data_IF_592208676915
#
_entry.id   IF_592208676915
#
_cell.length_a   1.000
_cell.length_b   1.000
_cell.length_c   1.000
_cell.angle_alpha   90.00
_cell.angle_beta   90.00
_cell.angle_gamma   90.00
#
_symmetry.space_group_name_H-M   'P 1'
#
loop_
_entity.id
_entity.type
_entity.pdbx_description
1 polymer ?
#
# COMPACT_ATOMS: atom_id res chain seq x y z
N UNK A 1 -14.99 -14.42 -5.46
CA UNK A 1 -14.37 -14.89 -4.32
C UNK A 1 -13.11 -15.88 -4.54
N UNK A 2 -13.87 -17.33 -5.43
CA UNK A 2 -12.89 -18.06 -6.13
C UNK A 2 -11.75 -17.94 -6.39
N UNK A 3 -11.93 -16.97 -7.37
CA UNK A 3 -10.54 -16.36 -8.32
C UNK A 3 -9.35 -15.59 -7.29
N UNK A 4 -9.82 -15.06 -6.43
CA UNK A 4 -8.64 -14.17 -5.26
C UNK A 4 -8.34 -15.36 -4.67
N UNK A 5 -8.98 -16.34 -3.95
CA UNK A 5 -8.90 -17.59 -3.21
C UNK A 5 -7.56 -17.99 -4.20
N UNK A 6 -7.78 -18.36 -5.76
CA UNK A 6 -7.12 -19.17 -6.13
C UNK A 6 -5.58 -18.40 -6.39
N UNK A 7 -5.72 -17.26 -6.82
CA UNK A 7 -4.69 -16.27 -7.11
C UNK A 7 -3.33 -16.14 -5.70
N UNK A 8 -4.20 -15.98 -4.74
CA UNK A 8 -3.40 -15.70 -3.30
C UNK A 8 -2.76 -17.14 -2.90
N UNK A 9 -3.21 -18.17 -3.22
CA UNK A 9 -2.79 -19.31 -2.98
C UNK A 9 -1.67 -19.34 -3.95
N UNK A 10 -1.65 -19.09 -4.98
CA UNK A 10 -0.14 -19.54 -6.39
C UNK A 10 0.38 -18.27 -6.00
N UNK A 11 0.46 -16.97 -5.35
CA UNK A 11 1.00 -15.86 -5.84
C UNK A 11 2.79 -16.27 -5.29
N UNK A 12 2.92 -17.11 -4.42
CA UNK A 12 4.20 -17.52 -4.20
C UNK A 12 5.27 -17.89 -5.14
N UNK A 13 4.40 -18.73 -5.38
CA UNK A 13 4.87 -19.71 -6.79
C UNK A 13 5.06 -19.19 -8.18
N UNK A 14 3.92 -18.06 -7.95
CA UNK A 14 4.61 -17.47 -9.14
C UNK A 14 5.09 -16.20 -9.50
N UNK A 15 5.70 -16.14 -8.14
CA UNK A 15 6.95 -15.26 -8.42
C UNK A 15 6.96 -14.01 -7.43
N UNK A 16 5.44 -13.59 -7.12
CA UNK A 16 4.79 -11.95 -6.26
C UNK A 16 5.71 -12.42 -4.79
N UNK A 17 6.05 -10.95 -4.75
CA UNK A 17 6.70 -10.58 -3.29
C UNK A 17 5.57 -10.21 -2.18
N UNK A 18 4.83 -9.59 -2.91
CA UNK A 18 3.82 -8.40 -2.19
C UNK A 18 2.93 -8.24 -2.89
N UNK A 19 1.38 -8.52 -1.96
CA UNK A 19 -0.24 -8.09 -2.64
C UNK A 19 -0.99 -6.93 -2.35
N UNK A 20 -1.21 -6.50 -3.63
CA UNK A 20 -2.12 -5.11 -2.67
C UNK A 20 -3.82 -5.40 -3.54
N UNK A 21 -4.20 -5.06 -2.41
CA UNK A 21 -5.70 -5.24 -2.44
C UNK A 21 -6.54 -4.21 -1.92
N UNK A 22 -7.15 -3.71 -3.18
CA UNK A 22 -8.14 -2.25 -2.71
C UNK A 22 -9.38 -3.04 -2.92
N UNK A 23 -10.46 -2.20 -2.00
CA UNK A 23 -11.64 -2.48 -2.08
C UNK A 23 -12.49 -1.70 -0.96
N UNK A 24 -13.21 -1.29 -1.61
CA UNK A 24 -14.55 -0.31 -1.19
C UNK A 24 -15.47 -0.99 -0.68
N UNK A 25 -16.22 -0.42 0.16
CA UNK A 25 -17.55 -0.72 1.23
C UNK A 25 -17.08 -1.39 2.27
N UNK A 26 -17.84 -2.26 2.87
CA UNK A 26 -17.53 -3.82 3.58
C UNK A 26 -16.75 -4.76 3.30
N UNK A 27 -15.75 -4.55 1.87
CA UNK A 27 -15.69 -5.53 1.08
C UNK A 27 -14.23 -6.38 1.88
N UNK A 28 -14.25 -7.53 2.01
CA UNK A 28 -12.58 -8.15 3.00
C UNK A 28 -12.18 -8.39 1.54
N UNK A 29 -11.73 -7.82 0.80
CA UNK A 29 -10.98 -8.48 -0.74
C UNK A 29 -9.35 -8.50 -0.01
N UNK A 30 -8.93 -7.67 0.88
CA UNK A 30 -7.47 -7.89 1.59
C UNK A 30 -7.37 -9.07 2.31
N UNK A 31 -8.34 -9.36 3.48
CA UNK A 31 -8.57 -10.37 4.28
C UNK A 31 -8.73 -11.43 3.95
N UNK A 32 -9.45 -11.59 2.63
CA UNK A 32 -10.10 -12.69 2.31
C UNK A 32 -8.90 -13.48 1.66
N UNK A 33 -7.76 -12.25 0.82
CA UNK A 33 -6.40 -12.94 0.28
C UNK A 33 -5.12 -12.92 1.13
N UNK A 34 -5.41 -12.56 2.58
CA UNK A 34 -4.42 -12.56 3.42
C UNK A 34 -4.63 -14.07 4.57
N UNK A 35 -6.01 -14.77 4.39
CA UNK A 35 -6.34 -16.05 4.68
C UNK A 35 -5.71 -16.58 3.74
N UNK A 36 -5.19 -16.80 2.35
CA UNK A 36 -4.52 -17.47 1.74
C UNK A 36 -3.00 -17.74 1.45
N UNK A 37 -2.29 -16.94 2.27
CA UNK A 37 -1.07 -16.97 1.60
C UNK A 37 -0.35 -15.98 2.99
N UNK A 38 1.06 -16.50 2.94
CA UNK A 38 2.18 -15.77 4.12
C UNK A 38 2.84 -14.67 2.94
N UNK A 39 2.21 -14.35 2.10
CA UNK A 39 3.05 -13.19 1.33
C UNK A 39 2.20 -11.76 1.99
N UNK A 40 2.92 -10.46 2.78
CA UNK A 40 2.93 -9.64 3.20
C UNK A 40 1.57 -8.69 2.08
N UNK A 41 0.09 -8.84 2.61
CA UNK A 41 -0.76 -8.00 1.65
C UNK A 41 -0.86 -6.52 2.14
N UNK A 42 -1.18 -5.48 1.34
CA UNK A 42 -1.24 -4.54 1.81
C UNK A 42 -2.68 -4.23 1.70
N UNK A 43 -3.53 -3.64 2.13
CA UNK A 43 -5.19 -3.40 1.83
C UNK A 43 -4.80 -1.84 1.57
N UNK A 44 -6.15 -1.13 0.36
CA UNK A 44 -6.38 -0.08 -0.06
C UNK A 44 -8.12 -0.05 0.72
N UNK A 45 -8.10 1.32 1.41
CA UNK A 45 -9.17 1.29 1.93
C UNK A 45 -10.08 1.85 1.03
N UNK A 46 -11.37 1.84 -0.37
CA UNK A 46 -11.51 2.88 -1.19
C UNK A 46 -12.56 3.49 -0.96
N UNK A 47 -12.70 5.06 -1.09
CA UNK A 47 -13.87 5.65 -0.88
C UNK A 47 -15.10 5.19 -1.32
N UNK A 48 -15.85 5.32 -0.99
CA UNK A 48 -17.85 5.12 -1.96
C UNK A 48 -18.47 6.13 -1.10
N UNK A 49 -19.32 6.22 -1.45
CA UNK A 49 -20.28 7.38 -1.85
C UNK A 49 -20.72 7.66 0.29
N UNK A 50 -20.89 6.20 0.98
CA UNK A 50 -21.47 6.44 2.46
C UNK A 50 -20.29 6.58 3.30
N UNK A 51 -20.06 7.40 4.02
CA UNK A 51 -19.01 7.38 5.15
C UNK A 51 -17.88 7.84 4.56
N UNK A 52 -17.71 8.45 3.63
CA UNK A 52 -16.08 8.80 3.03
C UNK A 52 -15.05 8.15 3.68
N UNK A 53 -15.75 6.54 2.95
CA UNK A 53 -14.19 5.34 3.36
C UNK A 53 -14.52 4.46 4.66
N UNK A 54 -14.63 5.48 5.60
CA UNK A 54 -14.56 5.11 6.92
C UNK A 54 -14.88 3.53 7.23
N UNK A 55 -16.23 2.96 6.32
CA UNK A 55 -17.06 1.73 6.58
C UNK A 55 -15.27 0.27 5.26
N UNK A 56 -15.25 1.46 4.58
CA UNK A 56 -13.68 0.59 3.99
C UNK A 56 -12.51 0.14 4.92
N UNK A 57 -12.10 0.99 5.34
CA UNK A 57 -11.22 0.97 6.59
C UNK A 57 -11.35 0.28 7.16
N UNK A 58 -12.06 0.43 8.18
CA UNK A 58 -12.88 -0.39 9.35
C UNK A 58 -12.51 -1.81 8.75
N UNK A 59 -13.25 -2.26 7.82
CA UNK A 59 -13.30 -3.89 7.15
C UNK A 59 -12.23 -4.01 6.91
N UNK A 60 -11.27 -2.96 6.67
CA UNK A 60 -9.61 -3.67 5.73
C UNK A 60 -8.63 -3.65 7.37
N UNK A 61 -8.68 -2.85 8.12
CA UNK A 61 -7.91 -2.59 9.21
C UNK A 61 -8.09 -3.91 10.22
N UNK A 62 -9.18 -3.79 10.63
CA UNK A 62 -9.40 -5.23 11.22
C UNK A 62 -9.43 -6.66 11.57
N UNK A 63 -8.12 -6.75 11.66
CA UNK A 63 -8.12 -8.53 11.03
C UNK A 63 -7.55 -8.87 12.47
N UNK A 64 -8.41 -10.28 11.93
CA UNK A 64 -8.15 -11.21 13.67
C UNK A 64 -6.69 -11.25 13.67
N UNK A 65 -6.15 -11.60 14.99
CA UNK A 65 -4.65 -12.32 15.35
C UNK A 65 -4.69 -13.58 14.26
N UNK A 66 -3.15 -13.29 13.67
CA UNK A 66 -2.62 -14.14 12.82
C UNK A 66 -2.97 -14.07 11.75
N UNK A 67 -3.42 -13.01 11.11
CA UNK A 67 -3.94 -12.70 9.53
C UNK A 67 -3.41 -11.13 9.49
N UNK A 68 -2.64 -11.18 9.36
CA UNK A 68 -2.36 -9.05 9.54
C UNK A 68 -2.29 -8.61 8.07
N UNK A 69 -2.75 -7.51 7.56
CA UNK A 69 -3.21 -6.97 6.64
C UNK A 69 -2.43 -5.13 6.85
N UNK A 70 -1.49 -4.98 5.94
CA UNK A 70 -0.62 -3.59 5.99
C UNK A 70 -1.80 -2.70 5.39
N UNK A 71 -2.95 -1.87 6.13
CA UNK A 71 -3.58 -1.22 6.21
C UNK A 71 -2.89 0.21 5.62
N UNK A 72 -3.41 0.94 4.15
CA UNK A 72 -2.94 2.43 3.99
C UNK A 72 -3.88 3.44 4.23
N UNK A 73 -4.09 4.44 4.46
CA UNK A 73 -4.98 5.27 4.25
C UNK A 73 -6.08 5.23 3.30
N UNK A 74 -7.56 5.80 3.05
CA UNK A 74 -8.23 6.05 2.02
C UNK A 74 -7.93 6.32 1.23
N UNK A 75 -7.79 5.82 -0.30
CA UNK A 75 -7.57 5.74 -1.57
C UNK A 75 -6.13 6.58 -1.79
N UNK A 76 -5.19 5.53 -0.82
CA UNK A 76 -3.81 5.61 -0.47
C UNK A 76 -3.19 4.95 -1.71
N UNK A 77 -3.09 4.66 -2.73
CA UNK A 77 -2.71 4.17 -3.68
C UNK A 77 -1.04 4.30 -4.00
N UNK A 78 -0.64 5.24 -4.12
CA UNK A 78 0.41 5.73 -4.04
C UNK A 78 1.36 4.97 -2.82
N UNK A 79 0.67 5.33 -1.81
CA UNK A 79 1.27 5.01 -0.51
C UNK A 79 1.83 3.43 -0.41
N UNK A 80 0.68 3.00 -1.09
CA UNK A 80 0.83 1.31 -0.87
C UNK A 80 1.65 0.65 -1.78
N UNK A 81 1.92 1.40 -2.56
CA UNK A 81 2.90 0.98 -3.96
C UNK A 81 4.38 1.46 -3.34
N UNK A 82 4.62 2.19 -2.46
CA UNK A 82 5.73 3.18 -1.85
C UNK A 82 5.85 1.85 -1.07
N UNK A 83 4.99 1.32 -0.38
CA UNK A 83 5.23 0.57 0.73
C UNK A 83 5.76 -1.27 0.39
N UNK A 84 4.88 -1.21 -0.58
CA UNK A 84 5.47 -3.01 -1.79
C UNK A 84 6.58 -2.55 -1.96
N UNK A 85 7.49 -1.80 -2.28
CA UNK A 85 8.81 -1.16 -2.67
C UNK A 85 9.36 -1.51 -1.59
N UNK A 86 9.58 -1.17 -0.84
CA UNK A 86 9.74 -1.00 0.69
C UNK A 86 10.41 -2.06 1.19
N UNK A 87 8.96 -3.08 1.13
CA UNK A 87 9.42 -4.71 1.19
C UNK A 87 10.24 -5.48 0.48
N UNK A 88 9.85 -5.10 -0.48
CA UNK A 88 10.81 -5.78 -1.62
C UNK A 88 12.23 -5.15 -1.54
N UNK A 89 12.69 -3.94 -1.05
CA UNK A 89 13.99 -3.43 -1.30
C UNK A 89 14.68 -4.00 0.12
N UNK A 90 13.99 -4.38 0.80
CA UNK A 90 14.77 -5.37 1.90
C UNK A 90 15.82 -6.52 1.64
N UNK A 91 15.35 -6.78 0.35
CA UNK A 91 16.60 -7.88 0.17
C UNK A 91 16.60 -7.36 -1.52
N UNK A 92 16.61 -6.19 -1.60
CA UNK A 92 16.56 -5.65 -3.31
C UNK A 92 17.54 -4.98 -3.17
N UNK A 93 19.00 -4.80 -3.34
CA UNK A 93 19.43 -3.42 -2.92
C UNK A 93 19.17 -2.36 -4.09
N UNK A 94 19.24 -2.64 -5.59
CA UNK A 94 18.75 -2.07 -6.36
C UNK A 94 17.43 -1.06 -6.06
N UNK A 95 15.89 -2.10 -5.63
CA UNK A 95 15.22 -0.63 -5.41
C UNK A 95 15.74 -0.22 -4.32
N UNK A 96 16.21 -0.72 -2.89
CA UNK A 96 16.65 0.48 -2.11
C UNK A 96 17.64 1.30 -2.73
N UNK A 97 18.43 1.94 -3.21
CA UNK A 97 19.05 2.61 -4.38
C UNK A 97 17.71 3.80 -5.09
N UNK A 98 17.17 2.96 -5.43
CA UNK A 98 15.95 3.98 -6.43
C UNK A 98 14.66 4.58 -5.33
N UNK A 99 14.74 3.69 -4.48
CA UNK A 99 13.94 4.49 -3.25
C UNK A 99 14.67 5.84 -2.50
N UNK A 100 15.92 5.82 -2.41
CA UNK A 100 16.51 6.47 -2.02
C UNK A 100 16.21 8.10 -3.06
N UNK A 101 17.02 7.68 -3.77
CA UNK A 101 16.83 8.56 -4.39
C UNK A 101 15.58 9.03 -4.85
N UNK A 102 14.44 8.38 -5.00
CA UNK A 102 13.12 8.70 -4.91
C UNK A 102 12.78 9.73 -4.17
N UNK A 103 12.88 9.08 -2.79
CA UNK A 103 12.79 10.26 -1.56
C UNK A 103 13.47 11.77 -1.35
N UNK A 104 15.12 11.43 -2.54
CA UNK A 104 16.14 12.64 -2.01
C UNK A 104 15.26 13.41 -2.99
N UNK A 105 14.82 13.27 -4.45
CA UNK A 105 14.29 14.24 -5.10
C UNK A 105 13.30 15.09 -4.49
N UNK A 106 12.58 14.02 -3.83
CA UNK A 106 11.06 14.67 -3.28
C UNK A 106 11.90 15.63 -2.06
N UNK A 107 12.51 15.59 -1.50
CA UNK A 107 13.26 16.48 -0.56
C UNK A 107 13.71 17.64 -1.39
N UNK A 108 14.26 17.54 -2.59
CA UNK A 108 14.87 18.64 -2.89
C UNK A 108 13.89 19.47 -3.78
N UNK A 109 12.44 19.01 -4.47
CA UNK A 109 11.53 19.68 -4.65
C UNK A 109 10.96 20.79 -4.16
N UNK A 110 10.57 20.20 -2.35
CA UNK A 110 10.49 21.12 -1.38
C UNK A 110 11.16 22.13 -0.64
N UNK A 111 12.56 21.78 -0.92
CA UNK A 111 13.85 23.15 -0.26
C UNK A 111 13.61 24.04 -1.64
N UNK A 112 13.28 23.37 -2.98
CA UNK A 112 13.57 24.43 -4.42
C UNK A 112 12.22 25.18 -3.97
N UNK A 113 11.05 24.34 -4.14
CA UNK A 113 9.79 25.41 -3.54
C UNK A 113 9.84 26.66 -2.44
N UNK A 114 10.71 25.96 -1.00
CA UNK A 114 10.82 27.29 0.06
C UNK A 114 11.65 28.06 -0.15
N UNK A 115 12.99 27.93 -1.18
CA UNK A 115 13.46 28.99 -1.52
C UNK A 115 12.81 30.31 -2.92
N UNK A 116 11.92 29.44 -3.54
CA UNK A 116 11.04 30.60 -4.23
C UNK A 116 10.39 30.83 -3.63
N UNK A 117 9.70 30.82 -2.67
CA UNK A 117 8.49 31.76 -1.61
C UNK A 117 9.16 32.59 -0.77
N UNK A 118 10.25 32.03 -0.37
CA UNK A 118 11.51 32.96 0.44
C UNK A 118 12.30 34.68 -0.47
N UNK A 119 12.18 33.94 -1.74
CA UNK A 119 12.60 35.03 -2.80
C UNK A 119 11.61 35.90 -3.28
N UNK A 120 9.81 35.71 -2.84
CA UNK A 120 8.95 36.53 -3.50
C UNK A 120 8.86 37.56 -1.48
N UNK A 121 9.19 36.95 -0.68
CA UNK A 121 9.14 37.65 0.18
C UNK A 121 10.11 38.43 0.88
N UNK A 122 11.20 38.51 0.24
CA UNK A 122 12.57 39.00 0.48
C UNK A 122 12.76 39.69 -1.00
#
# INVERSE_FOLDING_TARGET
PEQAKEFSLNADKNGFGVIIAAAGKAAHLAGAMAANTVLPIIGIPIKSSTLDGLDALLSTVQMPSGMPVATVAIDGAQNAALLAIQMLAISDPQLHDKLSEFRSKATQKVLDKNSEIEKLFN
#
